data_IF_073443820541
#
_entry.id   IF_073443820541
#
_cell.length_a   1.000
_cell.length_b   1.000
_cell.length_c   1.000
_cell.angle_alpha   90.00
_cell.angle_beta   90.00
_cell.angle_gamma   90.00
#
_symmetry.space_group_name_H-M   'P 1'
#
loop_
_entity.id
_entity.type
_entity.pdbx_description
1 polymer ?
#
# COMPACT_ATOMS: atom_id res chain seq x y z
N UNK A 1 8.10 0.83 3.87
CA UNK A 1 7.36 0.62 4.76
C UNK A 1 8.64 -0.54 5.67
N UNK A 2 8.70 -0.11 7.06
CA UNK A 2 9.34 -0.70 7.72
C UNK A 2 8.62 -2.33 8.01
N UNK A 3 9.86 -3.16 7.54
CA UNK A 3 8.90 -4.59 7.92
C UNK A 3 9.19 -5.38 9.31
N UNK A 4 8.67 -4.69 10.07
CA UNK A 4 9.06 -5.22 11.66
C UNK A 4 7.59 -4.93 12.39
N UNK A 5 5.96 -4.89 12.12
CA UNK A 5 5.04 -4.98 12.99
C UNK A 5 4.54 -6.30 13.15
N UNK A 6 4.88 -7.07 13.79
CA UNK A 6 4.46 -8.86 14.18
C UNK A 6 2.99 -8.97 14.93
N UNK A 7 2.25 -8.14 14.97
CA UNK A 7 1.12 -7.63 15.43
C UNK A 7 0.09 -6.95 15.05
N UNK A 8 -0.03 -6.03 13.69
CA UNK A 8 -1.04 -5.65 12.94
C UNK A 8 -1.40 -6.37 11.90
N UNK A 9 -2.77 -6.38 11.78
CA UNK A 9 -2.92 -7.12 10.39
C UNK A 9 -2.80 -6.35 9.22
N UNK A 10 -1.97 -6.50 8.07
CA UNK A 10 -2.18 -6.24 6.81
C UNK A 10 -3.97 -5.99 6.33
N UNK A 11 -4.10 -5.11 5.64
CA UNK A 11 -5.46 -4.79 4.99
C UNK A 11 -6.25 -6.05 4.09
N UNK A 12 -5.27 -6.96 3.50
CA UNK A 12 -5.40 -8.34 2.84
C UNK A 12 -5.86 -9.14 3.85
N UNK A 13 -5.13 -9.57 5.12
CA UNK A 13 -5.55 -10.56 5.91
C UNK A 13 -7.04 -10.12 6.76
N UNK A 14 -6.85 -8.64 7.17
CA UNK A 14 -8.63 -7.86 7.22
C UNK A 14 -9.66 -8.26 6.58
N UNK A 15 -9.46 -8.58 5.48
CA UNK A 15 -10.57 -8.27 4.11
C UNK A 15 -11.09 -9.63 4.28
N UNK A 16 -10.04 -10.87 3.96
CA UNK A 16 -10.26 -12.02 4.16
C UNK A 16 -10.78 -12.68 5.26
N UNK A 17 -10.35 -12.00 6.87
CA UNK A 17 -10.92 -12.40 7.73
C UNK A 17 -12.66 -12.07 8.65
N UNK A 18 -12.80 -10.89 7.65
CA UNK A 18 -14.12 -10.09 7.37
C UNK A 18 -15.23 -10.86 6.43
N UNK A 19 -14.84 -11.21 5.07
CA UNK A 19 -15.25 -12.26 4.43
C UNK A 19 -15.97 -13.26 5.23
N UNK A 20 -14.83 -14.31 5.64
CA UNK A 20 -15.39 -15.60 6.19
C UNK A 20 -16.29 -15.09 7.44
N UNK A 21 -15.84 -14.27 8.49
CA UNK A 21 -17.28 -14.14 9.55
C UNK A 21 -18.54 -13.34 9.13
N UNK A 22 -18.38 -12.72 7.83
CA UNK A 22 -19.62 -12.08 7.02
C UNK A 22 -20.83 -13.60 6.47
N UNK A 23 -19.72 -14.68 6.05
CA UNK A 23 -20.36 -15.49 5.16
C UNK A 23 -20.48 -16.83 6.00
N UNK A 24 -20.19 -16.80 7.05
CA UNK A 24 -20.28 -17.49 8.13
C UNK A 24 -21.78 -17.42 8.95
N UNK A 25 -22.10 -16.28 9.54
CA UNK A 25 -23.80 -15.42 9.98
C UNK A 25 -24.24 -15.03 8.77
N UNK A 26 -23.99 -14.55 7.59
CA UNK A 26 -25.22 -14.19 6.51
C UNK A 26 -26.66 -15.18 6.14
N UNK A 27 -26.34 -16.34 6.76
CA UNK A 27 -27.94 -17.34 6.60
C UNK A 27 -28.34 -17.67 5.09
N UNK A 28 -27.40 -17.18 4.02
CA UNK A 28 -28.06 -17.14 2.96
C UNK A 28 -28.77 -16.26 2.79
N UNK A 29 -28.64 -14.46 3.41
CA UNK A 29 -28.81 -13.77 2.73
C UNK A 29 -28.52 -12.73 2.14
N UNK A 30 -26.95 -12.77 1.80
CA UNK A 30 -25.96 -12.62 1.62
C UNK A 30 -25.40 -11.41 2.78
N UNK A 31 -24.37 -10.20 2.47
CA UNK A 31 -23.40 -9.64 2.97
C UNK A 31 -23.26 -8.21 2.17
N UNK A 32 -23.10 -7.15 3.03
CA UNK A 32 -22.19 -6.05 2.51
C UNK A 32 -20.95 -5.66 3.10
N UNK A 33 -19.59 -5.92 2.64
CA UNK A 33 -18.43 -5.23 3.04
C UNK A 33 -18.00 -4.10 2.53
N UNK A 34 -17.44 -3.02 3.07
CA UNK A 34 -16.36 -2.07 2.79
C UNK A 34 -15.16 -2.14 3.37
N UNK A 35 -14.30 -1.98 2.50
CA UNK A 35 -13.02 -2.28 2.67
C UNK A 35 -12.25 -0.70 2.27
N UNK A 36 -11.73 0.05 2.84
CA UNK A 36 -10.35 1.16 3.00
C UNK A 36 -9.63 1.84 2.68
N UNK A 37 -9.06 1.76 1.67
CA UNK A 37 -7.32 1.85 1.44
C UNK A 37 -7.03 3.74 2.06
N UNK A 38 -7.50 4.01 2.83
CA UNK A 38 -7.39 5.29 3.46
C UNK A 38 -6.50 5.93 4.02
N UNK A 39 -5.07 5.28 4.30
CA UNK A 39 -3.81 6.01 4.54
C UNK A 39 -3.30 6.34 3.37
N UNK A 40 -3.60 5.75 1.74
CA UNK A 40 -3.63 6.48 0.30
C UNK A 40 -3.50 7.96 0.68
N UNK A 41 -4.82 8.85 1.17
CA UNK A 41 -4.87 9.98 1.28
C UNK A 41 -4.16 10.32 2.24
N UNK A 42 -3.46 10.06 3.70
CA UNK A 42 -2.62 10.77 4.68
C UNK A 42 -1.05 10.90 3.97
N UNK A 43 -0.80 9.60 2.91
CA UNK A 43 0.32 9.73 2.46
C UNK A 43 0.51 10.84 1.23
N UNK A 44 -0.57 11.16 0.57
CA UNK A 44 -0.68 12.61 -0.55
C UNK A 44 -0.76 13.59 0.26
N UNK A 45 -1.76 14.17 1.38
CA UNK A 45 -1.64 14.78 2.29
C UNK A 45 0.09 15.41 2.64
N UNK A 46 0.73 14.39 2.86
CA UNK A 46 2.23 14.55 3.54
C UNK A 46 3.26 14.23 2.11
N UNK A 47 2.39 14.92 0.89
CA UNK A 47 3.51 14.91 -0.36
C UNK A 47 4.00 13.60 -0.40
N UNK A 48 3.79 12.54 0.24
CA UNK A 48 4.84 11.12 0.06
C UNK A 48 4.37 10.29 -0.95
N UNK A 49 4.56 10.44 -1.92
CA UNK A 49 4.57 9.66 -3.27
C UNK A 49 4.74 8.04 -3.14
N UNK A 50 5.64 7.91 -2.44
CA UNK A 50 6.48 6.67 -2.34
C UNK A 50 5.24 5.72 -1.15
N UNK A 51 5.23 6.61 -0.22
CA UNK A 51 3.64 5.60 0.84
C UNK A 51 2.35 6.11 0.08
N UNK A 52 2.06 6.24 -0.41
CA UNK A 52 0.53 6.86 -1.39
C UNK A 52 0.57 5.16 -1.94
N UNK A 53 1.77 5.25 -2.94
CA UNK A 53 1.95 3.36 -3.91
C UNK A 53 2.15 2.31 -3.35
N UNK A 54 2.52 2.81 -2.23
CA UNK A 54 2.87 1.33 -1.20
C UNK A 54 1.58 0.96 -0.67
N UNK A 55 0.40 1.95 -0.15
CA UNK A 55 -0.79 1.60 0.40
C UNK A 55 -1.63 1.36 -0.70
N UNK A 56 -1.46 2.64 -1.67
CA UNK A 56 -2.51 1.46 -2.90
C UNK A 56 -2.23 -0.23 -3.10
N UNK A 57 -0.80 -0.10 -3.15
CA UNK A 57 -0.37 -1.82 -3.14
C UNK A 57 -1.06 -2.23 -2.17
N UNK A 58 -0.92 -2.13 -0.81
CA UNK A 58 -1.65 -2.78 0.05
C UNK A 58 -3.60 -3.26 -0.36
N UNK A 59 -4.25 -1.36 -0.69
CA UNK A 59 -5.13 -1.96 -1.04
C UNK A 59 -5.36 -3.00 -2.37
N UNK A 60 -4.57 -2.54 -3.49
CA UNK A 60 -4.96 -4.03 -4.64
C UNK A 60 -4.86 -5.35 -3.89
N UNK A 61 -3.75 -5.44 -2.79
CA UNK A 61 -3.68 -6.86 -2.35
C UNK A 61 -5.25 -7.17 -1.54
N UNK A 62 -5.56 -6.57 -1.21
CA UNK A 62 -6.70 -7.18 -0.43
C UNK A 62 -7.88 -6.81 -1.62
N UNK A 63 -8.38 -6.29 -2.68
CA UNK A 63 -8.90 -6.31 -3.95
C UNK A 63 -8.63 -8.18 -4.19
N UNK A 64 -6.95 -8.43 -4.45
CA UNK A 64 -6.99 -9.63 -4.97
C UNK A 64 -7.94 -10.51 -3.98
N UNK A 65 -7.19 -10.70 -2.74
CA UNK A 65 -7.56 -11.71 -1.90
C UNK A 65 -9.37 -11.46 -1.43
N UNK A 66 -9.83 -10.32 -2.12
CA UNK A 66 -11.56 -10.65 -1.82
C UNK A 66 -11.57 -11.42 -2.83
N UNK A 67 -11.50 -10.72 -4.19
CA UNK A 67 -11.74 -11.73 -5.91
C UNK A 67 -11.25 -13.34 -5.71
N UNK A 68 -9.95 -13.71 -4.90
CA UNK A 68 -9.99 -15.08 -4.57
C UNK A 68 -10.43 -15.72 -3.51
N UNK A 69 -11.46 -15.30 -2.91
CA UNK A 69 -12.45 -15.64 -1.96
C UNK A 69 -13.73 -15.47 -1.86
N UNK A 70 -14.57 -14.93 -2.90
CA UNK A 70 -15.78 -14.88 -2.86
C UNK A 70 -16.09 -15.67 -4.67
N UNK A 71 -17.59 -15.72 -5.10
CA UNK A 71 -17.79 -16.34 -6.15
C UNK A 71 -18.45 -14.83 -7.04
N UNK A 72 -17.30 -14.49 -8.33
CA UNK A 72 -17.98 -13.44 -8.35
C UNK A 72 -19.33 -13.21 -9.29
N UNK A 73 -19.59 -14.89 -9.59
CA UNK A 73 -21.20 -14.64 -10.05
C UNK A 73 -22.26 -14.31 -9.31
N UNK A 74 -21.83 -14.29 -8.09
CA UNK A 74 -22.89 -13.84 -6.89
C UNK A 74 -22.66 -12.66 -6.47
N UNK A 75 -21.19 -12.11 -6.56
CA UNK A 75 -20.76 -10.90 -5.70
C UNK A 75 -20.92 -9.75 -6.73
N UNK A 76 -21.12 -8.57 -6.38
CA UNK A 76 -20.75 -7.08 -7.06
C UNK A 76 -19.55 -6.79 -6.00
N UNK A 77 -18.51 -6.76 -6.70
CA UNK A 77 -16.99 -5.93 -6.05
C UNK A 77 -16.91 -4.39 -6.53
N UNK A 78 -17.26 -3.29 -6.30
CA UNK A 78 -17.30 -2.49 -6.54
C UNK A 78 -15.75 -1.51 -6.13
N UNK A 79 -14.60 -0.77 -6.91
CA UNK A 79 -13.78 -0.13 -6.30
C UNK A 79 -13.58 1.33 -6.88
N UNK A 80 -13.66 2.09 -6.35
CA UNK A 80 -13.20 3.72 -6.57
C UNK A 80 -12.47 4.46 -5.64
N UNK A 81 -12.53 5.62 -5.95
CA UNK A 81 -11.82 7.05 -5.50
C UNK A 81 -13.22 7.68 -4.35
N UNK A 82 -13.34 8.30 -3.40
CA UNK A 82 -13.98 9.26 -2.78
C UNK A 82 -13.65 10.73 -3.28
N UNK A 83 -12.07 10.84 -3.45
CA UNK A 83 -11.93 12.30 -4.50
C UNK A 83 -9.99 11.73 -4.51
N UNK A 84 -10.06 13.08 -5.36
CA UNK A 84 -8.58 12.78 -5.69
C UNK A 84 -7.49 13.73 -4.77
N UNK A 85 -6.06 13.43 -5.53
CA UNK A 85 -5.38 14.61 -5.01
C UNK A 85 -4.20 15.48 -5.92
N UNK A 86 -3.64 16.63 -5.63
CA UNK A 86 -2.83 16.98 -6.44
C UNK A 86 -1.30 15.98 -7.32
N UNK A 87 -1.32 14.82 -7.42
CA UNK A 87 -0.46 14.47 -7.38
C UNK A 87 -0.28 14.47 -9.16
N UNK A 88 1.08 14.22 -9.69
CA UNK A 88 1.00 14.58 -10.82
C UNK A 88 2.48 13.58 -11.31
N UNK A 89 2.35 12.89 -12.49
CA UNK A 89 3.49 12.05 -12.62
C UNK A 89 3.94 12.77 -14.18
N UNK A 90 5.03 13.55 -13.65
CA UNK A 90 5.71 14.33 -14.58
C UNK A 90 7.20 13.86 -15.75
N UNK A 91 7.56 14.14 -16.56
CA UNK A 91 9.43 14.04 -17.09
C UNK A 91 9.54 12.91 -18.17
N UNK A 92 10.80 12.97 -18.58
CA UNK A 92 11.03 11.89 -20.03
C UNK A 92 11.52 11.00 -19.03
N UNK A 93 10.97 10.35 -18.48
CA UNK A 93 11.83 9.01 -17.55
C UNK A 93 11.67 7.65 -18.23
N UNK A 94 12.94 7.25 -18.70
CA UNK A 94 13.24 6.32 -19.24
C UNK A 94 12.31 4.94 -18.75
N UNK A 95 12.10 3.85 -19.23
CA UNK A 95 11.91 2.47 -18.60
C UNK A 95 13.06 1.99 -18.19
N UNK A 96 13.29 1.95 -16.90
CA UNK A 96 14.05 1.37 -16.33
C UNK A 96 14.20 0.05 -15.61
N UNK A 97 13.17 -0.48 -15.84
CA UNK A 97 12.50 -2.05 -15.18
C UNK A 97 12.03 -2.06 -13.54
N UNK A 98 12.16 -3.14 -12.92
CA UNK A 98 11.99 -2.56 -11.28
C UNK A 98 12.69 -2.08 -10.49
N UNK A 99 12.15 -1.08 -9.92
CA UNK A 99 13.23 -0.47 -8.45
C UNK A 99 14.25 -1.50 -7.91
N UNK A 100 15.07 -1.38 -7.43
CA UNK A 100 15.90 -1.70 -6.46
C UNK A 100 16.61 -0.53 -5.69
N UNK A 101 17.43 -1.09 -4.39
CA UNK A 101 18.31 -0.25 -3.95
C UNK A 101 19.67 0.38 -4.64
N UNK A 102 19.97 -0.43 -5.73
CA UNK A 102 21.12 0.23 -6.71
C UNK A 102 20.57 0.93 -8.07
N UNK A 103 19.68 0.63 -8.26
CA UNK A 103 18.54 1.08 -9.04
C UNK A 103 17.39 1.71 -8.75
N UNK A 104 17.05 2.85 -8.11
CA UNK A 104 15.75 3.32 -7.79
C UNK A 104 14.96 3.93 -9.18
N UNK A 105 14.09 3.53 -9.18
CA UNK A 105 12.95 3.94 -10.03
C UNK A 105 12.42 5.37 -9.85
N UNK A 106 11.85 5.84 -10.48
CA UNK A 106 11.31 7.45 -10.57
C UNK A 106 10.94 7.95 -9.47
N UNK A 107 10.60 7.05 -8.75
CA UNK A 107 9.88 6.80 -7.02
C UNK A 107 11.38 7.54 -6.16
N UNK A 108 12.54 6.75 -6.14
CA UNK A 108 13.48 7.03 -5.22
C UNK A 108 13.34 6.23 -4.05
N UNK A 109 14.61 6.37 -3.27
CA UNK A 109 14.42 5.94 -1.88
C UNK A 109 13.95 6.60 -0.83
N UNK A 110 13.01 6.54 -0.04
CA UNK A 110 12.29 6.87 1.23
C UNK A 110 13.18 6.07 2.19
N UNK A 111 13.68 6.59 2.91
CA UNK A 111 14.07 6.32 4.50
C UNK A 111 13.31 7.14 5.27
N UNK A 112 13.55 6.56 6.63
CA UNK A 112 12.56 6.90 7.68
C UNK A 112 13.38 8.19 8.49
N UNK A 113 13.10 9.32 8.21
CA UNK A 113 14.25 10.74 8.87
C UNK A 113 15.09 10.28 9.72
N UNK A 114 14.65 9.82 10.78
CA UNK A 114 16.05 9.31 11.77
C UNK A 114 16.54 8.13 11.66
N UNK A 115 16.55 6.83 10.54
CA UNK A 115 17.32 5.94 9.80
C UNK A 115 18.58 6.86 8.79
N UNK A 116 17.81 7.53 8.24
CA UNK A 116 18.09 8.68 6.98
C UNK A 116 19.58 9.12 7.69
N UNK A 117 19.63 9.56 8.71
CA UNK A 117 19.95 10.52 9.70
C UNK A 117 21.44 9.56 9.99
N UNK A 118 20.91 8.60 10.92
CA UNK A 118 21.79 7.40 11.49
C UNK A 118 22.50 7.10 10.07
N UNK A 119 22.40 6.65 9.01
CA UNK A 119 23.08 6.10 7.97
C UNK A 119 23.77 7.38 7.68
N UNK A 120 23.26 8.55 7.33
CA UNK A 120 24.38 9.43 6.68
C UNK A 120 25.23 10.14 7.80
N UNK A 121 25.22 10.06 8.46
CA UNK A 121 26.11 10.08 10.23
C UNK A 121 27.12 9.08 9.91
N UNK A 122 26.68 7.68 9.62
CA UNK A 122 27.63 6.94 9.50
C UNK A 122 28.24 6.47 8.29
N UNK A 123 27.86 7.20 6.97
CA UNK A 123 28.75 7.17 5.45
C UNK A 123 29.35 8.72 5.92
N UNK A 124 29.09 9.52 6.12
CA UNK A 124 30.11 10.52 6.92
C UNK A 124 31.44 10.35 6.90
N UNK A 125 31.26 9.69 8.30
CA UNK A 125 32.38 9.13 9.05
C UNK A 125 33.23 8.10 8.70
N UNK A 126 32.32 7.43 7.57
CA UNK A 126 33.39 6.59 6.65
C UNK A 126 34.39 7.13 5.54
N UNK A 127 33.92 8.24 5.12
CA UNK A 127 34.81 9.35 4.58
C UNK A 127 35.52 10.39 5.33
N UNK A 128 35.86 9.96 6.43
CA UNK A 128 36.77 10.89 7.16
C UNK A 128 38.02 10.04 7.71
N UNK A 129 37.85 8.60 7.44
CA UNK A 129 38.63 7.59 7.16
C UNK A 129 39.52 7.22 5.95
#
# INVERSE_FOLDING_TARGET
VNKKIDSQPSLAMMTSKAIDALEAQNQGQGYFLMVEGGRIDHALHGNNAKRALQEAKAFNDAIQTALHQVDISNTLIVVTADHDHVMTFNGYAARTGRSTADNPGILGLSYDYNVAKEQITLNIKKMEE
#
